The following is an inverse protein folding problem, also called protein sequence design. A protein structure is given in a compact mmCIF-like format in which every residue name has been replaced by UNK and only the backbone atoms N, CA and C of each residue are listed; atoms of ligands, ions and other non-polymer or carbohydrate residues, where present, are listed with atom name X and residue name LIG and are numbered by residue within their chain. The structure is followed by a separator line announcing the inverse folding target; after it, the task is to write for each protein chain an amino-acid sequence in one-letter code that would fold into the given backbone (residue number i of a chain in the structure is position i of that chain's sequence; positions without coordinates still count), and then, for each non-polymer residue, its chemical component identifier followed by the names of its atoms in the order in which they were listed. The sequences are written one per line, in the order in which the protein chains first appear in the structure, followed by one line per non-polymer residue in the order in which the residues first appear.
data_IF_339222909184
#
_entry.id   IF_339222909184
#
_cell.length_a   1.000
_cell.length_b   1.000
_cell.length_c   1.000
_cell.angle_alpha   90.00
_cell.angle_beta   90.00
_cell.angle_gamma   90.00
#
_symmetry.space_group_name_H-M   'P 1'
#
loop_
_entity.id
_entity.type
_entity.pdbx_description
1 polymer ?
#
# COMPACT_ATOMS: atom_id res chain seq x y z
N UNK A 1 30.73 37.62 24.10
CA UNK A 1 29.21 37.55 24.22
C UNK A 1 28.59 35.99 24.17
N UNK A 2 28.02 35.61 25.58
CA UNK A 2 27.99 34.05 25.67
C UNK A 2 26.93 32.97 25.53
N UNK A 3 27.43 31.67 25.32
CA UNK A 3 26.31 30.47 25.34
C UNK A 3 25.61 30.68 26.11
N UNK A 4 24.16 30.28 26.32
CA UNK A 4 23.25 29.81 27.10
C UNK A 4 22.94 28.24 26.83
N UNK A 5 22.81 27.02 27.64
CA UNK A 5 22.89 25.94 27.56
C UNK A 5 21.84 25.61 29.10
N UNK A 6 20.72 25.44 28.78
CA UNK A 6 20.04 24.91 30.02
C UNK A 6 19.02 23.59 29.36
N UNK A 7 19.43 22.46 30.39
CA UNK A 7 18.58 21.17 30.51
C UNK A 7 17.07 20.93 30.96
N UNK A 8 16.83 20.13 30.25
CA UNK A 8 15.39 18.74 30.68
C UNK A 8 14.65 19.00 31.39
N UNK A 9 13.58 19.21 31.77
CA UNK A 9 12.18 18.64 31.95
C UNK A 9 11.36 17.34 31.92
N UNK A 10 12.07 16.24 32.83
CA UNK A 10 11.05 15.47 32.33
C UNK A 10 9.71 15.51 32.66
N UNK A 11 8.47 15.06 32.64
CA UNK A 11 7.29 14.76 32.98
C UNK A 11 7.01 13.69 34.13
N UNK A 12 6.82 13.54 35.13
CA UNK A 12 6.65 12.74 36.49
C UNK A 12 5.15 12.23 35.84
N UNK A 13 5.54 10.95 35.61
CA UNK A 13 3.96 10.02 35.79
C UNK A 13 3.71 9.66 37.47
N UNK A 14 2.26 10.58 38.03
CA UNK A 14 1.95 10.58 39.06
C UNK A 14 0.97 9.06 39.61
N UNK A 15 1.00 7.87 39.51
CA UNK A 15 0.47 7.18 40.40
C UNK A 15 -0.36 7.60 41.69
N UNK A 16 -1.27 7.68 41.45
CA UNK A 16 -2.11 7.62 42.94
C UNK A 16 -2.71 6.19 43.56
N UNK A 17 -2.12 5.92 44.43
CA UNK A 17 -2.77 5.05 45.23
C UNK A 17 -3.93 5.03 46.22
N UNK A 18 -5.01 4.48 45.92
CA UNK A 18 -6.14 4.89 47.56
C UNK A 18 -6.75 3.28 47.43
N UNK A 19 -6.41 2.77 48.53
CA UNK A 19 -6.63 1.53 49.52
C UNK A 19 -8.28 1.83 49.89
N UNK A 20 -9.07 1.14 50.07
CA UNK A 20 -10.90 0.53 50.32
C UNK A 20 -11.75 1.02 51.56
N UNK A 21 -12.85 1.12 51.07
CA UNK A 21 -13.76 0.85 52.05
C UNK A 21 -15.22 1.19 51.41
N UNK A 22 -16.17 -0.06 51.79
CA UNK A 22 -17.36 0.43 52.15
C UNK A 22 -18.46 -0.12 51.04
N UNK A 23 -19.25 -0.94 51.07
CA UNK A 23 -20.76 -1.30 50.45
C UNK A 23 -21.64 0.25 50.94
N UNK A 24 -22.42 0.49 49.89
CA UNK A 24 -23.45 0.13 49.47
C UNK A 24 -24.15 0.29 48.35
N UNK A 25 -25.47 -0.28 48.15
CA UNK A 25 -26.32 -0.15 46.68
C UNK A 25 -27.36 1.15 46.57
N UNK A 26 -27.63 0.79 44.89
CA UNK A 26 -28.96 1.99 44.30
C UNK A 26 -28.06 2.56 43.09
N UNK A 27 -29.00 2.44 42.01
CA UNK A 27 -28.73 2.86 40.40
C UNK A 27 -28.76 4.30 40.46
N UNK A 28 -28.26 4.77 39.19
CA UNK A 28 -28.32 5.81 38.35
C UNK A 28 -27.09 5.25 37.57
N UNK A 29 -27.37 5.19 36.07
CA UNK A 29 -26.58 5.69 34.92
C UNK A 29 -26.26 7.10 34.75
N UNK A 30 -25.11 8.08 34.62
CA UNK A 30 -24.56 8.97 34.15
C UNK A 30 -24.81 9.08 32.97
N UNK A 31 -26.07 10.20 32.20
CA UNK A 31 -26.04 10.80 31.30
C UNK A 31 -24.82 12.26 31.43
N UNK A 32 -23.61 12.19 30.70
CA UNK A 32 -23.69 13.30 30.22
C UNK A 32 -22.01 13.35 28.77
N UNK A 33 -22.11 14.16 28.04
CA UNK A 33 -22.44 15.52 27.63
C UNK A 33 -22.16 16.09 26.04
N UNK A 34 -22.78 16.51 25.23
CA UNK A 34 -21.45 16.19 23.75
C UNK A 34 -20.55 17.26 24.19
N UNK A 35 -19.44 16.78 23.25
CA UNK A 35 -18.12 17.51 22.47
C UNK A 35 -18.50 18.11 21.27
N UNK A 36 -19.12 19.30 21.13
CA UNK A 36 -19.59 20.39 20.32
C UNK A 36 -17.65 20.05 19.53
N UNK A 37 -18.13 19.87 18.27
CA UNK A 37 -16.88 20.19 17.31
C UNK A 37 -17.36 21.10 16.58
N UNK A 38 -17.03 22.39 16.75
CA UNK A 38 -17.35 23.90 15.15
C UNK A 38 -16.36 23.43 14.53
N UNK A 39 -16.63 22.83 13.41
CA UNK A 39 -15.98 23.17 12.31
C UNK A 39 -16.57 24.13 11.71
N UNK A 40 -15.96 25.31 11.44
CA UNK A 40 -16.69 26.45 10.94
C UNK A 40 -15.92 25.99 9.13
N UNK A 41 -16.77 25.78 8.07
CA UNK A 41 -16.51 25.84 6.35
C UNK A 41 -17.03 24.77 5.68
N UNK A 42 -18.54 25.03 5.96
CA UNK A 42 -19.85 24.69 5.19
C UNK A 42 -20.82 25.82 4.62
N UNK A 43 -20.58 27.16 4.35
CA UNK A 43 -22.36 27.59 3.83
C UNK A 43 -22.25 27.04 2.69
N UNK A 44 -23.74 26.36 3.17
CA UNK A 44 -25.03 25.69 2.48
C UNK A 44 -26.24 27.17 2.15
N UNK A 45 -25.59 27.55 0.96
CA UNK A 45 -26.74 28.36 0.02
C UNK A 45 -27.74 27.32 -0.72
N UNK A 46 -29.08 27.21 -0.59
CA UNK A 46 -30.12 26.71 -1.44
C UNK A 46 -30.74 27.74 -1.56
N UNK A 47 -30.82 27.90 -2.55
CA UNK A 47 -32.11 28.62 -3.75
C UNK A 47 -31.97 28.56 -5.27
N UNK A 48 -33.06 27.96 -6.02
CA UNK A 48 -33.00 28.53 -7.25
C UNK A 48 -32.91 28.05 -8.28
N UNK A 49 -33.96 27.32 -8.93
CA UNK A 49 -33.69 27.10 -10.72
C UNK A 49 -33.25 28.28 -11.43
N UNK A 50 -32.39 28.67 -12.01
CA UNK A 50 -31.72 29.14 -12.99
C UNK A 50 -30.30 28.46 -13.78
N UNK A 51 -30.27 28.70 -14.98
CA UNK A 51 -29.51 28.39 -16.17
C UNK A 51 -28.51 29.43 -16.16
N UNK A 52 -26.96 28.88 -15.71
CA UNK A 52 -26.15 29.61 -16.06
C UNK A 52 -25.24 29.87 -17.17
N UNK A 53 -25.00 30.20 -18.70
CA UNK A 53 -23.78 29.89 -19.04
C UNK A 53 -23.00 30.40 -18.91
N UNK A 54 -21.55 29.54 -19.45
CA UNK A 54 -20.27 29.68 -19.08
C UNK A 54 -19.61 30.15 -20.73
N UNK A 55 -19.28 31.39 -20.52
CA UNK A 55 -18.38 32.48 -21.80
C UNK A 55 -17.25 31.66 -21.42
N UNK A 56 -16.78 31.45 -22.73
CA UNK A 56 -14.76 30.57 -22.32
C UNK A 56 -13.68 32.09 -22.26
N UNK A 57 -13.56 32.62 -21.40
CA UNK A 57 -12.33 33.81 -21.67
C UNK A 57 -11.34 33.32 -22.29
N UNK A 58 -10.42 33.67 -23.23
CA UNK A 58 -8.97 33.72 -23.35
C UNK A 58 -7.71 33.58 -22.91
N UNK A 59 -6.76 32.44 -23.35
CA UNK A 59 -5.97 32.34 -22.29
C UNK A 59 -4.77 33.21 -22.26
N UNK A 60 -4.12 33.51 -21.12
CA UNK A 60 -2.99 34.29 -20.43
C UNK A 60 -2.05 33.73 -20.97
N UNK A 61 -0.53 34.50 -21.38
CA UNK A 61 0.07 33.71 -21.35
C UNK A 61 1.26 33.66 -20.21
N UNK A 62 1.81 32.09 -20.40
CA UNK A 62 2.95 32.45 -19.24
C UNK A 62 3.85 32.82 -19.14
N UNK A 63 4.76 32.90 -18.11
CA UNK A 63 6.39 33.36 -18.04
C UNK A 63 6.86 32.19 -18.23
N UNK A 64 7.90 32.71 -19.07
CA UNK A 64 9.65 31.78 -19.08
C UNK A 64 10.18 31.48 -17.78
N UNK A 65 10.42 29.92 -17.21
CA UNK A 65 11.77 30.42 -16.19
C UNK A 65 13.18 30.29 -16.28
N UNK A 66 13.72 31.57 -15.99
CA UNK A 66 15.16 31.58 -16.39
C UNK A 66 15.89 30.93 -15.03
N UNK A 67 16.93 30.02 -15.62
CA UNK A 67 18.00 29.43 -14.90
C UNK A 67 18.53 29.24 -13.46
N UNK A 68 18.34 27.76 -13.35
CA UNK A 68 18.95 27.04 -12.15
C UNK A 68 18.59 25.68 -11.83
N UNK A 69 17.83 24.54 -12.36
CA UNK A 69 17.40 23.78 -12.49
C UNK A 69 18.18 22.46 -12.98
N UNK A 70 18.70 21.66 -12.63
CA UNK A 70 19.36 20.13 -12.79
C UNK A 70 18.51 19.53 -13.78
N UNK A 71 18.06 19.47 -15.22
CA UNK A 71 17.22 18.97 -15.78
C UNK A 71 17.78 17.67 -16.39
N UNK A 72 17.01 16.23 -16.18
CA UNK A 72 17.64 15.49 -16.52
C UNK A 72 16.80 15.09 -17.73
N UNK A 73 17.64 15.64 -19.05
CA UNK A 73 17.52 14.98 -20.00
C UNK A 73 17.70 13.57 -20.58
N UNK A 74 16.69 13.09 -20.84
CA UNK A 74 16.85 11.46 -21.37
C UNK A 74 17.26 11.30 -22.67
N UNK A 75 18.15 11.73 -23.53
CA UNK A 75 18.21 11.53 -25.08
C UNK A 75 17.99 9.96 -25.13
N UNK A 76 16.92 9.51 -25.52
CA UNK A 76 16.69 8.00 -26.28
C UNK A 76 16.12 7.54 -27.35
N UNK A 77 16.32 6.43 -27.88
CA UNK A 77 15.37 6.47 -28.90
C UNK A 77 14.04 6.34 -28.52
N UNK A 78 12.35 6.59 -28.91
CA UNK A 78 11.74 6.09 -28.10
C UNK A 78 10.78 5.30 -28.88
N UNK A 79 9.82 4.24 -28.17
CA UNK A 79 9.94 3.03 -29.18
C UNK A 79 8.91 3.61 -29.94
N UNK A 80 8.50 3.40 -31.37
CA UNK A 80 7.50 3.78 -32.30
C UNK A 80 6.36 2.92 -31.80
N UNK A 81 5.38 3.14 -31.85
CA UNK A 81 4.25 2.00 -32.03
C UNK A 81 2.96 2.57 -32.64
N UNK A 82 3.16 1.24 -33.74
CA UNK A 82 1.94 1.58 -34.35
C UNK A 82 0.53 0.98 -33.82
N UNK A 83 -0.46 2.07 -34.06
CA UNK A 83 -1.68 1.33 -33.29
C UNK A 83 -2.03 2.52 -32.25
N UNK A 84 -3.61 3.08 -32.41
CA UNK A 84 -3.89 4.37 -31.38
C UNK A 84 -4.22 4.09 -30.38
N UNK A 85 -3.80 4.69 -30.03
CA UNK A 85 -4.33 5.28 -28.49
C UNK A 85 -3.78 4.87 -26.51
N UNK A 86 -2.96 4.18 -26.91
CA UNK A 86 -2.34 3.53 -25.43
C UNK A 86 -1.22 3.96 -24.85
N UNK A 87 -0.89 5.58 -24.88
CA UNK A 87 0.75 5.97 -24.18
C UNK A 87 1.22 4.73 -22.82
N UNK A 88 2.33 4.73 -22.98
CA UNK A 88 3.04 4.30 -21.80
C UNK A 88 2.15 4.89 -20.64
N UNK A 89 2.29 4.11 -18.89
CA UNK A 89 2.08 4.73 -17.96
C UNK A 89 2.89 5.18 -17.33
N UNK A 90 2.39 5.72 -16.03
CA UNK A 90 3.68 6.18 -15.23
C UNK A 90 2.90 5.58 -14.00
N UNK A 91 3.62 5.15 -13.04
CA UNK A 91 3.03 4.41 -12.18
C UNK A 91 4.06 4.63 -10.62
N UNK A 92 3.37 5.16 -9.39
CA UNK A 92 3.67 5.29 -8.33
C UNK A 92 3.51 4.05 -7.40
N UNK A 93 4.46 3.77 -6.70
CA UNK A 93 4.23 2.49 -5.65
C UNK A 93 4.47 2.99 -4.18
N UNK A 94 3.88 2.81 -3.51
CA UNK A 94 4.07 3.30 -2.00
C UNK A 94 4.60 1.36 -1.19
N UNK A 95 5.60 1.75 -0.51
CA UNK A 95 5.87 0.80 0.11
C UNK A 95 6.15 -0.54 -0.87
N UNK A 96 7.11 -0.95 -1.96
CA UNK A 96 7.11 -1.01 -2.89
C UNK A 96 7.39 -2.98 -2.46
N UNK A 97 8.24 -3.11 -1.77
CA UNK A 97 9.04 -4.43 -1.54
C UNK A 97 10.24 -4.51 -2.62
N UNK A 98 9.46 -5.74 -3.32
CA UNK A 98 10.31 -6.04 -4.09
C UNK A 98 9.61 -5.77 -5.20
N UNK A 99 8.83 -4.89 -5.53
CA UNK A 99 8.37 -4.57 -7.15
C UNK A 99 7.60 -5.46 -7.90
N UNK A 100 6.86 -6.58 -6.81
CA UNK A 100 5.64 -6.91 -7.35
C UNK A 100 4.62 -6.42 -8.59
N UNK A 101 4.43 -5.06 -8.26
CA UNK A 101 3.73 -4.28 -8.80
C UNK A 101 4.35 -3.65 -10.65
N UNK A 102 5.46 -3.43 -10.60
CA UNK A 102 6.06 -3.40 -11.91
C UNK A 102 5.91 -5.03 -12.89
N UNK A 103 6.32 -5.91 -11.56
CA UNK A 103 6.75 -7.38 -12.32
C UNK A 103 5.27 -7.34 -13.10
N UNK A 104 4.07 -7.63 -12.83
CA UNK A 104 2.61 -7.46 -12.54
C UNK A 104 2.42 -6.76 -14.21
N UNK A 105 2.58 -5.82 -14.49
CA UNK A 105 2.78 -4.79 -15.32
C UNK A 105 3.44 -5.22 -16.37
N UNK A 106 4.45 -5.74 -16.20
CA UNK A 106 5.30 -6.11 -17.52
C UNK A 106 4.82 -7.53 -17.91
N UNK A 107 4.46 -8.76 -16.82
CA UNK A 107 3.86 -9.84 -17.49
C UNK A 107 2.35 -9.36 -18.49
N UNK A 108 1.79 -9.11 -17.71
CA UNK A 108 0.56 -8.10 -18.63
C UNK A 108 0.66 -7.21 -19.84
N UNK A 109 1.81 -7.40 -20.13
CA UNK A 109 2.73 -6.26 -21.42
C UNK A 109 2.02 -4.90 -21.52
N UNK A 110 1.79 -4.70 -20.50
CA UNK A 110 1.74 -2.87 -19.90
C UNK A 110 2.46 -1.69 -20.11
N UNK A 111 2.92 -1.04 -20.99
CA UNK A 111 4.10 -0.64 -21.77
C UNK A 111 3.90 0.18 -19.92
N UNK A 112 5.00 0.63 -19.70
CA UNK A 112 5.28 1.98 -17.79
C UNK A 112 6.80 2.87 -18.63
N UNK A 113 6.23 3.85 -18.70
CA UNK A 113 7.30 4.92 -19.28
C UNK A 113 8.58 5.28 -17.55
N UNK A 114 7.64 5.59 -17.07
CA UNK A 114 8.39 5.52 -15.20
C UNK A 114 7.76 4.67 -14.24
N UNK A 115 8.73 3.94 -13.27
CA UNK A 115 7.89 3.52 -12.18
C UNK A 115 8.79 4.11 -10.87
N UNK A 116 8.23 5.15 -9.62
CA UNK A 116 8.63 5.43 -9.15
C UNK A 116 8.36 4.95 -7.63
N UNK A 117 9.24 4.28 -6.61
CA UNK A 117 8.87 3.33 -5.33
C UNK A 117 9.37 4.02 -4.74
N UNK A 118 8.91 3.73 -3.12
CA UNK A 118 8.90 4.22 -2.37
C UNK A 118 9.24 2.80 -0.75
N UNK A 119 10.06 2.86 -0.48
CA UNK A 119 10.85 1.70 0.03
C UNK A 119 12.10 1.96 1.12
N UNK A 120 12.30 1.59 2.12
CA UNK A 120 13.28 1.60 3.14
C UNK A 120 14.31 0.58 3.70
N UNK A 121 13.34 -0.86 3.09
CA UNK A 121 14.00 -1.86 3.32
C UNK A 121 14.98 -2.51 2.77
N UNK A 122 16.75 -2.01 2.70
CA UNK A 122 17.50 -2.08 1.85
C UNK A 122 18.18 -3.74 1.72
N UNK A 123 17.02 -4.74 2.14
CA UNK A 123 17.42 -6.04 0.92
C UNK A 123 16.34 -6.18 0.12
N UNK A 124 15.24 -5.30 0.59
CA UNK A 124 13.88 -5.27 -0.31
C UNK A 124 14.58 -4.62 -1.92
N UNK A 125 14.93 -3.46 -1.81
CA UNK A 125 16.08 -2.31 -2.31
C UNK A 125 17.08 -3.05 -3.58
N UNK A 126 17.54 -4.02 -2.64
CA UNK A 126 18.67 -4.90 -3.51
C UNK A 126 18.14 -5.64 -4.64
N UNK A 127 17.06 -6.39 -3.90
CA UNK A 127 16.09 -7.45 -4.73
C UNK A 127 15.98 -6.52 -6.32
N UNK A 128 15.00 -5.08 -6.01
CA UNK A 128 14.63 -4.55 -6.82
C UNK A 128 15.68 -4.05 -7.89
N UNK A 129 17.05 -2.91 -7.34
CA UNK A 129 17.96 -2.41 -8.48
C UNK A 129 18.42 -3.29 -9.03
N UNK A 130 18.93 -4.84 -8.64
CA UNK A 130 19.65 -6.37 -9.31
C UNK A 130 18.91 -6.57 -10.50
N UNK A 131 16.82 -6.52 -10.02
CA UNK A 131 16.05 -7.14 -11.04
C UNK A 131 15.18 -5.53 -12.19
N UNK A 132 15.31 -4.75 -11.36
CA UNK A 132 14.46 -3.84 -11.87
C UNK A 132 15.70 -2.16 -11.85
N UNK A 133 16.66 -2.24 -12.33
CA UNK A 133 17.73 -0.81 -12.31
C UNK A 133 16.78 0.23 -12.85
N UNK A 134 15.63 0.42 -13.80
CA UNK A 134 14.92 1.31 -13.88
C UNK A 134 14.07 1.73 -13.40
N UNK A 135 14.24 1.26 -11.85
CA UNK A 135 13.16 1.46 -10.85
C UNK A 135 13.62 3.01 -10.46
N UNK A 136 12.89 4.07 -10.17
CA UNK A 136 13.20 5.31 -9.26
C UNK A 136 12.91 5.27 -8.10
N UNK A 137 14.03 5.34 -7.23
CA UNK A 137 13.85 4.83 -5.77
C UNK A 137 13.47 6.37 -4.82
N UNK A 138 12.51 6.22 -4.38
CA UNK A 138 12.05 7.78 -3.89
C UNK A 138 12.45 7.67 -2.07
N UNK A 139 12.56 6.43 -1.63
CA UNK A 139 12.84 6.59 -0.15
C UNK A 139 12.06 6.65 0.85
N UNK A 140 11.65 6.85 1.66
CA UNK A 140 10.67 6.92 3.04
C UNK A 140 9.27 7.68 2.55
N UNK A 141 8.44 6.85 2.47
CA UNK A 141 6.82 7.34 2.28
C UNK A 141 6.98 8.92 2.95
N UNK A 142 7.55 9.14 3.95
CA UNK A 142 6.99 10.30 4.65
C UNK A 142 7.97 11.93 4.50
N UNK A 143 8.64 11.26 3.27
CA UNK A 143 9.79 12.39 2.60
C UNK A 143 9.14 12.72 1.56
N UNK A 144 8.22 11.82 1.08
CA UNK A 144 7.35 12.32 -0.37
C UNK A 144 6.58 13.61 -0.11
N UNK A 145 7.03 15.21 -0.54
CA UNK A 145 6.11 16.23 -0.24
C UNK A 145 5.37 16.31 -1.68
N UNK A 146 4.52 17.17 -1.64
CA UNK A 146 3.58 18.18 -2.67
C UNK A 146 4.70 18.18 -3.65
N UNK A 147 5.42 19.20 -3.44
CA UNK A 147 6.79 19.35 -4.57
C UNK A 147 7.50 18.41 -5.33
N UNK A 148 7.63 17.27 -4.39
CA UNK A 148 8.11 15.79 -5.02
C UNK A 148 7.24 14.62 -5.56
N UNK A 149 5.98 15.15 -5.78
CA UNK A 149 5.20 14.65 -6.41
C UNK A 149 4.85 15.40 -7.30
N UNK A 150 5.11 16.47 -7.97
CA UNK A 150 5.35 17.26 -9.03
C UNK A 150 6.59 17.37 -10.11
N UNK A 151 7.42 16.19 -9.41
CA UNK A 151 8.54 16.09 -10.38
C UNK A 151 8.02 14.99 -11.55
N UNK A 152 7.52 13.97 -11.10
CA UNK A 152 7.39 13.29 -11.96
C UNK A 152 6.48 13.16 -13.05
N UNK A 153 5.52 14.10 -13.57
CA UNK A 153 4.67 13.89 -14.19
C UNK A 153 3.76 13.72 -13.62
N UNK A 154 2.58 13.26 -14.13
CA UNK A 154 1.37 13.25 -14.45
C UNK A 154 1.23 11.26 -14.13
N UNK A 155 0.98 10.97 -12.39
CA UNK A 155 0.96 10.08 -12.21
C UNK A 155 -0.42 9.00 -12.17
N UNK A 156 -0.09 7.55 -13.50
CA UNK A 156 -1.31 7.57 -13.75
C UNK A 156 -2.00 6.05 -12.85
N UNK A 157 -1.05 5.53 -12.34
CA UNK A 157 -1.02 4.68 -11.15
C UNK A 157 -0.43 4.11 -9.76
N UNK A 158 -1.50 4.85 -9.00
CA UNK A 158 -1.13 4.50 -7.38
C UNK A 158 -1.03 2.74 -7.09
N UNK A 159 -0.26 2.34 -6.24
CA UNK A 159 0.10 1.19 -5.88
C UNK A 159 0.64 1.57 -4.36
N UNK A 160 -0.21 0.57 -3.48
CA UNK A 160 0.18 0.50 -2.08
C UNK A 160 0.40 -0.80 -1.23
N UNK A 161 0.91 -1.29 -0.39
CA UNK A 161 0.47 -2.35 0.32
C UNK A 161 1.19 -1.97 1.94
N UNK A 162 0.67 -0.97 2.89
CA UNK A 162 1.65 -0.42 4.07
C UNK A 162 1.72 -1.80 4.91
N UNK A 163 2.86 -2.17 6.21
CA UNK A 163 3.33 -2.71 7.08
C UNK A 163 1.82 -2.89 7.66
N UNK A 164 1.56 -4.47 7.60
CA UNK A 164 0.55 -5.16 8.31
C UNK A 164 0.98 -4.95 9.77
N UNK A 165 1.83 -5.05 10.44
CA UNK A 165 2.79 -5.79 11.71
C UNK A 165 1.70 -4.84 12.83
N UNK A 166 1.11 -3.62 12.48
CA UNK A 166 0.88 -3.00 13.84
C UNK A 166 -1.11 -2.67 13.67
N UNK A 167 -1.21 -3.54 12.34
CA UNK A 167 -2.31 -3.95 12.30
C UNK A 167 -3.09 -5.02 12.20
N UNK A 168 -2.51 -5.85 12.10
CA UNK A 168 -2.99 -7.45 12.20
C UNK A 168 -3.21 -7.60 13.60
N UNK A 169 -4.53 -8.61 13.53
CA UNK A 169 -5.18 -8.67 15.01
C UNK A 169 -4.18 -10.27 15.25
N UNK A 170 -3.05 -10.84 14.14
CA UNK A 170 -2.68 -12.04 14.54
C UNK A 170 -1.08 -11.69 15.63
N UNK A 171 -1.33 -10.47 15.38
CA UNK A 171 0.13 -9.68 16.54
C UNK A 171 -0.51 -9.14 17.79
N UNK A 172 -0.35 -9.64 18.52
CA UNK A 172 -1.19 -9.23 20.26
C UNK A 172 -0.70 -7.87 20.71
N UNK A 173 0.65 -7.68 20.12
CA UNK A 173 1.72 -6.03 20.69
C UNK A 173 0.95 -5.46 19.73
N UNK A 174 -0.05 -5.54 18.61
CA UNK A 174 -0.58 -4.15 17.60
C UNK A 174 -1.13 -2.73 18.24
N UNK A 175 -0.08 -1.59 17.69
CA UNK A 175 -0.28 -0.38 18.11
C UNK A 175 -1.68 0.14 17.35
N UNK A 176 -2.33 -0.55 16.13
CA UNK A 176 -3.38 0.00 15.48
C UNK A 176 -3.15 0.99 14.39
N UNK A 177 -4.18 1.99 14.38
CA UNK A 177 -3.59 3.03 13.57
C UNK A 177 -3.25 4.04 14.18
N UNK A 178 -3.17 3.93 15.27
CA UNK A 178 -2.49 5.34 16.44
C UNK A 178 -1.18 5.33 16.66
N UNK A 179 -0.55 4.11 16.19
CA UNK A 179 0.61 4.04 16.62
C UNK A 179 1.68 3.28 15.56
N UNK A 180 3.53 2.90 15.86
CA UNK A 180 4.02 2.42 15.46
C UNK A 180 3.92 2.42 13.83
N UNK A 181 4.07 1.36 12.70
CA UNK A 181 3.82 1.27 11.19
C UNK A 181 2.64 1.50 11.20
N UNK A 182 1.63 1.02 11.92
CA UNK A 182 -0.01 1.71 11.43
C UNK A 182 -0.37 2.86 11.19
N UNK A 183 0.03 4.27 11.25
CA UNK A 183 0.97 5.30 11.08
C UNK A 183 0.88 5.37 9.35
N UNK A 184 1.59 5.00 8.97
CA UNK A 184 2.15 4.61 7.37
C UNK A 184 0.68 4.60 6.44
N UNK A 185 -0.14 3.94 6.83
CA UNK A 185 -1.50 3.96 6.29
C UNK A 185 -2.08 5.54 5.89
N UNK A 186 -1.62 6.37 7.09
CA UNK A 186 -1.93 8.10 6.45
C UNK A 186 -0.99 8.06 5.42
N UNK A 187 0.37 8.02 5.42
CA UNK A 187 0.83 8.84 4.41
C UNK A 187 0.37 8.64 2.79
N UNK A 188 -0.23 6.98 2.84
CA UNK A 188 -1.19 6.37 1.87
C UNK A 188 -2.38 7.59 1.60
N UNK A 189 -3.15 8.10 2.56
CA UNK A 189 -4.01 8.62 2.68
C UNK A 189 -3.77 9.93 1.90
N UNK A 190 -2.67 9.99 2.65
CA UNK A 190 -2.06 11.75 2.22
C UNK A 190 -1.78 12.39 0.71
N UNK A 191 -0.92 11.15 0.43
CA UNK A 191 -0.60 10.75 -1.46
C UNK A 191 -1.70 11.00 -2.27
N UNK A 192 -2.79 10.00 -1.80
CA UNK A 192 -3.75 9.66 -2.60
C UNK A 192 -5.05 10.62 -2.57
N UNK A 193 -4.75 11.37 -1.95
CA UNK A 193 -5.90 12.36 -1.55
C UNK A 193 -5.37 13.53 -2.99
N UNK A 194 -3.47 13.90 -2.56
CA UNK A 194 -3.37 15.19 -3.38
C UNK A 194 -3.20 14.86 -4.39
N UNK A 195 -3.00 13.22 -5.09
CA UNK A 195 -3.21 12.95 -6.20
C UNK A 195 -4.63 13.04 -7.05
N UNK A 196 -5.74 12.72 -6.35
CA UNK A 196 -6.82 12.74 -6.74
C UNK A 196 -7.62 14.27 -6.77
N UNK A 197 -6.66 15.27 -5.72
CA UNK A 197 -7.56 16.51 -6.05
C UNK A 197 -6.53 17.22 -7.59
N UNK A 198 -5.13 17.22 -7.60
CA UNK A 198 -4.88 17.31 -9.16
C UNK A 198 -5.48 17.23 -10.26
N UNK A 199 -5.87 15.45 -9.92
CA UNK A 199 -6.28 14.64 -11.10
C UNK A 199 -8.10 15.89 -11.35
N UNK A 200 -9.18 15.82 -10.71
CA UNK A 200 -10.11 16.91 -11.08
C UNK A 200 -10.17 18.21 -11.12
N UNK A 201 -8.72 18.78 -10.88
CA UNK A 201 -8.52 19.81 -11.28
C UNK A 201 -8.38 19.71 -12.90
N UNK A 202 -8.07 18.59 -13.84
CA UNK A 202 -7.27 18.16 -14.72
C UNK A 202 -8.27 17.11 -15.68
N UNK A 203 -9.71 16.76 -15.21
CA UNK A 203 -10.33 15.83 -15.97
C UNK A 203 -9.68 14.83 -16.15
N UNK A 204 -8.93 14.12 -15.21
CA UNK A 204 -7.72 12.98 -15.51
C UNK A 204 -8.36 11.92 -14.13
N UNK A 205 -8.02 10.89 -14.63
CA UNK A 205 -8.28 9.76 -13.46
C UNK A 205 -7.01 8.25 -13.24
N UNK A 206 -6.94 9.04 -12.02
CA UNK A 206 -5.93 8.50 -10.93
C UNK A 206 -6.67 6.95 -11.12
N UNK A 207 -5.90 5.65 -11.52
CA UNK A 207 -6.31 4.80 -11.14
C UNK A 207 -5.35 4.03 -9.93
N UNK A 208 -6.08 3.33 -8.13
CA UNK A 208 -5.53 3.20 -7.26
C UNK A 208 -5.46 2.04 -7.22
N UNK A 209 -4.65 0.91 -5.87
CA UNK A 209 -4.98 -0.13 -5.43
C UNK A 209 -4.45 -0.39 -4.06
N UNK A 210 -5.26 -0.29 -3.08
CA UNK A 210 -4.33 -0.38 -2.20
C UNK A 210 -4.84 -1.50 -0.89
N UNK A 211 -3.68 -2.36 -0.67
CA UNK A 211 -3.55 -3.93 0.14
C UNK A 211 -3.52 -3.65 1.22
N UNK A 212 -4.31 -4.64 2.13
CA UNK A 212 -3.63 -4.97 3.45
C UNK A 212 -4.29 -6.41 3.84
N UNK A 213 -4.48 -6.81 5.19
CA UNK A 213 -4.53 -8.43 5.97
C UNK A 213 -5.71 -8.19 5.97
N UNK A 214 -6.78 -8.89 5.72
CA UNK A 214 -8.19 -9.51 6.12
C UNK A 214 -8.48 -10.15 7.76
N UNK A 215 -7.62 -9.76 8.68
CA UNK A 215 -7.35 -10.09 10.05
C UNK A 215 -7.28 -8.06 10.91
N UNK A 216 -7.89 -8.10 10.20
CA UNK A 216 -8.31 -6.45 10.91
C UNK A 216 -8.98 -6.55 12.34
N UNK A 217 -8.84 -5.89 12.98
CA UNK A 217 -10.02 -5.51 13.98
C UNK A 217 -10.71 -4.80 13.35
N UNK A 218 -11.95 -4.74 14.49
CA UNK A 218 -13.15 -3.67 13.62
C UNK A 218 -12.87 -2.10 13.57
N UNK A 219 -12.09 -1.48 14.44
CA UNK A 219 -12.05 -0.27 14.23
C UNK A 219 -11.13 0.02 13.04
N UNK A 220 -10.05 -0.55 13.14
CA UNK A 220 -9.36 -0.17 12.26
C UNK A 220 -9.77 -0.51 10.31
N UNK A 221 -10.78 -1.60 10.53
CA UNK A 221 -11.95 -1.90 9.05
C UNK A 221 -12.86 -1.14 8.82
N UNK A 222 -13.36 -0.67 9.86
CA UNK A 222 -14.12 0.83 9.82
C UNK A 222 -13.42 2.05 9.43
N UNK A 223 -12.13 2.39 9.87
CA UNK A 223 -11.53 3.25 9.82
C UNK A 223 -11.20 3.31 8.37
N UNK A 224 -10.68 2.32 7.50
CA UNK A 224 -10.46 2.30 6.15
C UNK A 224 -11.20 2.04 5.46
N UNK A 225 -12.69 1.33 5.77
CA UNK A 225 -13.86 1.82 4.90
C UNK A 225 -14.03 3.09 4.49
N UNK A 226 -13.90 4.17 5.89
CA UNK A 226 -14.87 5.30 5.51
C UNK A 226 -13.62 6.27 5.00
N UNK A 227 -12.43 5.89 5.15
CA UNK A 227 -11.29 6.59 3.76
C UNK A 227 -11.45 6.36 2.69
N UNK A 228 -11.45 4.88 2.17
CA UNK A 228 -11.16 4.27 0.82
C UNK A 228 -12.77 3.82 0.67
N UNK A 229 -13.24 3.32 1.14
CA UNK A 229 -14.51 2.64 0.53
C UNK A 229 -14.67 1.25 0.97
N UNK A 230 -15.41 0.42 0.66
CA UNK A 230 -15.35 -1.34 0.70
C UNK A 230 -14.22 -1.57 -0.11
N UNK A 231 -13.81 -2.69 0.79
CA UNK A 231 -12.66 -3.44 0.09
C UNK A 231 -13.58 -4.96 -0.94
N UNK A 232 -12.57 -5.18 -1.91
CA UNK A 232 -12.78 -6.53 -2.57
C UNK A 232 -12.10 -7.32 -1.11
N UNK A 233 -12.33 -8.74 -1.25
CA UNK A 233 -11.23 -9.49 -0.33
C UNK A 233 -10.79 -10.49 -1.68
N UNK A 234 -10.44 -11.32 -1.88
CA UNK A 234 -9.17 -11.83 -2.70
C UNK A 234 -8.61 -13.20 -1.75
N UNK A 235 -8.19 -14.50 -2.33
CA UNK A 235 -7.40 -14.85 -1.58
C UNK A 235 -6.62 -15.68 -3.13
N UNK A 236 -5.66 -15.83 -2.67
CA UNK A 236 -4.74 -16.50 -3.36
C UNK A 236 -4.78 -18.09 -3.86
N UNK A 237 -5.59 -18.76 -3.28
CA UNK A 237 -6.35 -19.71 -3.04
C UNK A 237 -7.02 -20.10 -4.56
N UNK A 238 -7.12 -19.04 -5.07
CA UNK A 238 -7.82 -18.58 -6.28
C UNK A 238 -7.39 -19.38 -7.93
N UNK A 239 -6.10 -18.80 -7.61
CA UNK A 239 -4.76 -19.12 -8.50
C UNK A 239 -3.65 -20.18 -7.93
N UNK A 240 -3.33 -20.03 -6.48
CA UNK A 240 -2.02 -20.54 -6.61
C UNK A 240 -2.29 -21.25 -5.28
N UNK A 241 -1.93 -22.65 -5.00
CA UNK A 241 -1.79 -23.55 -3.43
C UNK A 241 -1.25 -23.24 -2.18
N UNK A 242 -2.19 -21.44 -2.20
CA UNK A 242 -1.80 -20.91 -1.20
C UNK A 242 -2.86 -20.28 -0.36
N UNK A 243 -3.19 -20.65 0.76
CA UNK A 243 -4.43 -19.45 1.51
C UNK A 243 -3.78 -18.13 1.92
N UNK A 244 -3.74 -17.39 1.43
CA UNK A 244 -3.79 -16.09 1.49
C UNK A 244 -5.30 -14.71 1.43
N UNK A 245 -5.41 -15.03 2.46
CA UNK A 245 -6.92 -13.48 2.60
C UNK A 245 -6.09 -12.51 2.44
N UNK A 246 -7.23 -11.12 1.08
CA UNK A 246 -6.02 -9.80 1.91
C UNK A 246 -7.54 -8.86 1.17
N UNK A 247 -7.60 -8.06 2.03
CA UNK A 247 -8.57 -6.64 1.56
C UNK A 247 -7.69 -5.95 0.44
N UNK A 248 -8.53 -5.49 -0.78
CA UNK A 248 -7.97 -4.65 -1.72
C UNK A 248 -8.95 -3.29 -2.11
N UNK A 249 -8.55 -2.10 -1.47
CA UNK A 249 -9.50 -1.11 -2.25
C UNK A 249 -8.99 -0.56 -2.96
N UNK A 250 -10.01 0.35 -4.08
CA UNK A 250 -9.18 0.98 -5.09
C UNK A 250 -10.31 0.97 -6.02
N UNK A 251 -10.16 1.77 -7.37
CA UNK A 251 -11.07 2.19 -8.10
C UNK A 251 -10.67 1.47 -9.64
N UNK A 252 -9.69 0.29 -9.37
CA UNK A 252 -9.23 -0.73 -10.74
C UNK A 252 -10.74 -1.45 -11.22
N UNK A 253 -10.81 -1.35 -12.36
CA UNK A 253 -11.84 -2.01 -13.49
C UNK A 253 -12.13 -3.62 -12.77
N UNK A 254 -13.13 -3.80 -12.77
CA UNK A 254 -13.50 -5.04 -12.12
C UNK A 254 -12.64 -5.60 -10.48
N UNK A 255 -12.70 -4.85 -9.86
CA UNK A 255 -12.19 -5.00 -8.77
C UNK A 255 -12.97 -5.35 -8.00
N UNK A 256 -14.23 -5.39 -7.95
CA UNK A 256 -15.51 -5.80 -7.03
C UNK A 256 -16.38 -6.85 -7.99
N UNK A 257 -15.83 -7.29 -8.97
CA UNK A 257 -16.35 -8.33 -9.50
C UNK A 257 -15.54 -9.41 -8.84
N UNK A 258 -16.59 -10.59 -8.81
CA UNK A 258 -16.62 -12.05 -8.17
C UNK A 258 -16.13 -12.48 -9.45
N UNK A 259 -15.45 -13.51 -9.70
CA UNK A 259 -14.98 -14.58 -11.40
C UNK A 259 -15.41 -15.30 -10.44
N UNK A 260 -16.12 -16.34 -11.50
CA UNK A 260 -16.72 -18.01 -11.23
C UNK A 260 -15.63 -18.79 -10.84
N UNK A 261 -16.03 -19.17 -9.69
CA UNK A 261 -14.94 -20.06 -8.50
C UNK A 261 -14.53 -21.09 -9.91
N UNK A 262 -13.43 -20.90 -10.25
CA UNK A 262 -13.13 -22.18 -10.97
C UNK A 262 -11.92 -22.93 -9.73
N UNK A 263 -12.10 -24.30 -9.61
CA UNK A 263 -11.23 -25.03 -8.58
C UNK A 263 -9.76 -24.75 -8.75
N UNK A 264 -9.15 -24.30 -7.71
CA UNK A 264 -7.88 -24.23 -8.18
C UNK A 264 -6.76 -24.90 -9.07
N UNK A 265 -6.64 -24.33 -10.17
CA UNK A 265 -5.77 -25.38 -11.55
C UNK A 265 -4.35 -25.76 -11.01
N UNK A 266 -3.94 -25.67 -9.68
CA UNK A 266 -2.80 -26.11 -9.09
C UNK A 266 -2.66 -26.83 -7.85
N UNK A 267 -2.39 -27.35 -7.55
CA UNK A 267 -1.61 -28.57 -6.04
C UNK A 267 0.04 -27.42 -5.52
N UNK A 268 0.01 -27.55 -4.42
CA UNK A 268 1.06 -27.94 -4.01
C UNK A 268 2.28 -28.41 -4.72
N UNK A 269 2.24 -29.77 -5.01
CA UNK A 269 3.04 -30.74 -5.95
C UNK A 269 3.55 -29.99 -7.21
N UNK A 270 2.50 -29.24 -7.92
CA UNK A 270 2.65 -29.00 -8.79
C UNK A 270 3.71 -27.41 -9.16
N UNK A 271 4.06 -26.86 -8.06
CA UNK A 271 4.69 -25.93 -7.81
C UNK A 271 6.51 -25.98 -6.81
N UNK A 272 6.15 -26.77 -6.14
CA UNK A 272 7.72 -27.28 -4.72
C UNK A 272 8.31 -27.73 -6.50
N UNK A 273 9.49 -27.90 -6.60
CA UNK A 273 11.17 -28.81 -6.76
C UNK A 273 10.33 -30.37 -7.25
N UNK A 274 10.82 -30.81 -8.26
CA UNK A 274 10.24 -32.25 -8.53
C UNK A 274 11.34 -33.03 -7.78
N UNK A 275 12.25 -32.70 -7.05
CA UNK A 275 12.94 -33.48 -5.94
C UNK A 275 12.43 -33.54 -4.26
N UNK A 276 10.58 -32.95 -4.20
CA UNK A 276 9.96 -33.40 -3.48
C UNK A 276 8.92 -33.99 -3.75
N UNK A 277 8.28 -33.70 -2.67
CA UNK A 277 6.91 -34.72 -2.66
C UNK A 277 5.79 -33.97 -1.38
N UNK A 278 4.83 -33.29 -1.81
CA UNK A 278 3.72 -32.31 -1.31
C UNK A 278 3.30 -33.12 -0.30
N UNK A 279 2.94 -33.10 0.93
CA UNK A 279 2.71 -33.76 1.82
C UNK A 279 0.90 -32.91 2.22
N UNK A 280 0.94 -32.12 1.62
CA UNK A 280 -0.16 -31.13 1.69
C UNK A 280 -0.82 -30.96 0.39
N UNK A 281 -1.75 -30.53 -0.02
CA UNK A 281 -2.41 -29.85 -1.22
C UNK A 281 -1.98 -28.45 -1.22
N UNK A 282 -1.92 -27.85 -0.03
CA UNK A 282 -2.36 -26.30 -0.01
C UNK A 282 -1.17 -25.69 1.25
N UNK A 283 -0.70 -24.83 1.11
CA UNK A 283 0.37 -24.24 2.40
C UNK A 283 -0.94 -23.26 2.87
N UNK A 284 -0.94 -22.88 4.47
CA UNK A 284 -1.49 -21.92 4.96
C UNK A 284 -0.75 -20.22 4.75
N UNK A 285 -1.60 -19.41 4.76
CA UNK A 285 -0.52 -18.07 5.47
C UNK A 285 0.49 -18.09 5.48
N UNK A 286 1.47 -17.88 4.79
CA UNK A 286 3.16 -17.72 5.02
C UNK A 286 3.32 -16.62 5.73
N UNK A 287 4.07 -16.62 6.77
CA UNK A 287 4.16 -15.64 7.68
C UNK A 287 5.80 -15.53 8.14
N UNK A 288 6.51 -14.35 8.25
CA UNK A 288 7.64 -14.38 8.72
C UNK A 288 8.53 -15.42 9.65
N UNK A 289 7.40 -15.73 10.70
CA UNK A 289 7.47 -16.94 11.50
C UNK A 289 7.40 -18.62 10.55
N UNK A 290 8.39 -19.55 10.81
CA UNK A 290 8.23 -20.80 9.92
C UNK A 290 8.08 -21.77 10.55
N UNK A 291 7.13 -21.54 12.02
CA UNK A 291 7.08 -22.90 12.87
C UNK A 291 6.60 -23.80 12.62
N UNK A 292 6.58 -24.97 12.79
CA UNK A 292 5.67 -26.34 12.94
C UNK A 292 5.31 -26.86 11.56
N UNK A 293 5.62 -26.38 10.46
CA UNK A 293 4.80 -26.89 9.20
C UNK A 293 6.23 -27.30 8.02
N UNK A 294 5.95 -28.67 8.41
CA UNK A 294 7.06 -29.33 7.34
C UNK A 294 5.75 -29.44 5.98
N UNK A 295 5.73 -29.00 5.11
CA UNK A 295 4.48 -29.40 3.84
C UNK A 295 4.96 -30.05 2.82
N UNK A 296 6.46 -30.60 3.07
CA UNK A 296 6.99 -31.19 1.81
C UNK A 296 7.71 -32.40 2.75
N UNK A 297 8.49 -33.29 1.36
CA UNK A 297 9.25 -34.49 2.20
C UNK A 297 10.64 -34.17 0.67
N UNK A 298 12.02 -34.43 1.10
CA UNK A 298 12.59 -34.79 0.31
C UNK A 298 13.73 -36.18 1.19
N UNK A 299 13.79 -36.92 -0.30
CA UNK A 299 13.84 -38.40 -0.09
C UNK A 299 13.88 -38.89 1.38
N UNK A 300 12.63 -38.80 1.79
CA UNK A 300 11.53 -39.49 2.91
C UNK A 300 12.03 -38.75 3.98
N UNK A 301 12.53 -37.24 4.26
CA UNK A 301 12.78 -36.07 5.13
C UNK A 301 11.57 -35.74 4.83
N UNK A 302 10.90 -34.98 5.86
CA UNK A 302 10.15 -33.87 5.84
C UNK A 302 10.64 -32.56 6.06
N UNK A 303 10.43 -31.74 5.35
CA UNK A 303 11.21 -30.26 4.87
C UNK A 303 10.76 -28.91 5.12
N UNK A 304 10.97 -28.22 5.19
CA UNK A 304 10.23 -26.89 5.00
C UNK A 304 10.10 -26.16 3.50
N UNK A 305 9.40 -25.75 3.08
CA UNK A 305 9.64 -24.95 1.88
C UNK A 305 11.08 -25.06 1.14
N UNK A 306 11.90 -24.57 0.14
CA UNK A 306 13.06 -23.91 -0.03
C UNK A 306 12.78 -22.74 -0.06
N UNK A 307 13.19 -21.29 -0.30
CA UNK A 307 12.73 -19.94 -0.57
C UNK A 307 12.92 -19.81 -2.18
N UNK A 308 13.47 -20.91 -2.75
CA UNK A 308 12.68 -20.94 -4.34
C UNK A 308 11.41 -21.75 -4.54
N UNK A 309 11.25 -22.85 -4.19
CA UNK A 309 9.61 -23.10 -3.72
C UNK A 309 8.64 -22.25 -3.07
N UNK A 310 9.31 -21.33 -2.23
CA UNK A 310 8.49 -20.03 -1.58
C UNK A 310 8.03 -18.83 -3.17
N UNK A 311 9.47 -19.01 -3.99
CA UNK A 311 9.05 -17.88 -4.83
C UNK A 311 8.03 -18.64 -6.18
N UNK A 312 8.10 -19.88 -6.66
CA UNK A 312 7.12 -20.26 -7.00
C UNK A 312 5.75 -19.98 -7.19
N UNK A 313 5.48 -20.51 -5.15
CA UNK A 313 3.96 -20.31 -4.80
C UNK A 313 3.86 -19.12 -4.83
N UNK A 314 4.46 -17.75 -5.34
CA UNK A 314 3.77 -16.52 -5.05
C UNK A 314 3.90 -16.39 -6.74
N UNK A 315 3.82 -17.09 -7.63
CA UNK A 315 3.95 -16.79 -9.06
C UNK A 315 5.41 -15.98 -9.56
N UNK A 316 6.24 -16.26 -9.10
CA UNK A 316 7.41 -15.65 -9.62
C UNK A 316 8.14 -17.13 -10.04
N UNK A 317 8.30 -17.01 -11.39
CA UNK A 317 8.53 -18.41 -12.53
C UNK A 317 10.46 -18.49 -12.25
N UNK A 318 10.92 -18.16 -11.32
CA UNK A 318 12.53 -18.02 -11.62
C UNK A 318 12.92 -17.51 -10.04
N UNK A 319 14.08 -17.59 -9.86
CA UNK A 319 14.67 -17.87 -8.08
C UNK A 319 14.72 -15.88 -7.90
N UNK A 320 14.01 -15.14 -7.52
CA UNK A 320 13.72 -13.74 -7.93
C UNK A 320 14.34 -13.08 -6.86
N UNK A 321 14.62 -13.08 -5.47
CA UNK A 321 15.46 -12.45 -4.57
C UNK A 321 16.54 -13.04 -4.12
N UNK A 322 17.04 -14.28 -4.92
CA UNK A 322 18.27 -15.23 -4.54
C UNK A 322 19.61 -14.71 -4.95
N UNK A 323 19.73 -13.68 -5.78
CA UNK A 323 20.80 -13.27 -6.07
C UNK A 323 21.45 -12.07 -5.41
N UNK A 324 20.80 -11.67 -4.41
CA UNK A 324 21.34 -10.69 -3.20
C UNK A 324 22.48 -11.40 -2.39
N UNK A 325 22.39 -12.95 -2.47
CA UNK A 325 23.27 -12.78 -0.98
C UNK A 325 24.72 -13.43 -2.06
N UNK A 326 25.23 -12.88 -3.43
CA UNK A 326 26.72 -13.25 -4.06
C UNK A 326 27.08 -11.85 -3.56
#
# INVERSE_FOLDING_TARGET
APKSMRYYGQRKVVRKQRSPVGQDSSQKEPSMRGIEFTDRNYDFLSEGEGTLHMRLGSPVPHPQPDDGFIGFECDGPQPTLSGQGCRPIIVLSLFDGISTGLVCLKKLGIPVLRYFASEVCGNAKRVQTLRHPEVIQMGDVRDISEEVLSSPGRIDLLLAGSPCSDLSRVNPRRAGLTGGTGLLYFEFVRILRHLQDRDRGEGRSLMWLFENTCHLDSETLYQLNRDLGLPSLRCASDYLPVRRRRFYWGNIPRLHQMDPITPPSLELQDVVDANKTALVPYVRTLTSNRSGQFPVQCNGVAEHLSPTDFERLQGEGLPYCFECDA
#
